data_IF_461100623372
#
_entry.id   IF_461100623372
#
_cell.length_a   1.000
_cell.length_b   1.000
_cell.length_c   1.000
_cell.angle_alpha   90.00
_cell.angle_beta   90.00
_cell.angle_gamma   90.00
#
_symmetry.space_group_name_H-M   'P 1'
#
loop_
_entity.id
_entity.type
_entity.pdbx_description
1 polymer ?
#
# COMPACT_ATOMS: atom_id res chain seq x y z
N UNK A 1 -39.27 -46.45 5.60
CA UNK A 1 -38.98 -44.69 6.59
C UNK A 1 -37.05 -44.53 5.74
N UNK A 2 -36.62 -45.93 5.71
CA UNK A 2 -34.85 -45.55 5.83
C UNK A 2 -34.96 -45.66 3.69
N UNK A 3 -35.80 -46.37 3.05
CA UNK A 3 -35.44 -46.01 1.74
C UNK A 3 -35.64 -44.68 1.28
N UNK A 4 -36.05 -44.16 1.72
CA UNK A 4 -36.80 -43.23 1.07
C UNK A 4 -35.98 -42.00 1.26
N UNK A 5 -34.89 -42.14 3.17
CA UNK A 5 -33.68 -41.42 3.30
C UNK A 5 -32.44 -41.74 2.61
N UNK A 6 -32.12 -43.33 1.53
CA UNK A 6 -31.57 -43.94 0.91
C UNK A 6 -31.52 -42.81 -0.18
N UNK A 7 -33.00 -42.84 -0.87
CA UNK A 7 -32.64 -42.14 -2.05
C UNK A 7 -32.62 -40.98 -2.07
N UNK A 8 -33.41 -40.27 -1.19
CA UNK A 8 -32.62 -38.63 -0.78
C UNK A 8 -31.17 -38.34 -0.71
N UNK A 9 -30.58 -39.32 -0.18
CA UNK A 9 -28.92 -38.91 0.10
C UNK A 9 -28.24 -39.06 -1.01
N UNK A 10 -28.60 -40.61 -1.88
CA UNK A 10 -28.50 -40.43 -3.61
C UNK A 10 -28.55 -39.51 -4.24
N UNK A 11 -29.83 -38.91 -3.77
CA UNK A 11 -30.23 -37.87 -5.08
C UNK A 11 -28.95 -36.36 -4.37
N UNK A 12 -28.88 -36.15 -3.50
CA UNK A 12 -28.04 -35.49 -3.29
C UNK A 12 -26.79 -35.22 -3.44
N UNK A 13 -26.01 -36.71 -3.30
CA UNK A 13 -25.16 -37.06 -3.59
C UNK A 13 -24.56 -37.13 -5.15
N UNK A 14 -25.72 -37.37 -6.03
CA UNK A 14 -25.17 -37.03 -7.51
C UNK A 14 -25.73 -35.47 -7.29
N UNK A 15 -26.65 -34.50 -7.23
CA UNK A 15 -26.48 -33.07 -7.01
C UNK A 15 -24.88 -32.63 -6.94
N UNK A 16 -24.28 -32.94 -5.66
CA UNK A 16 -23.30 -32.57 -5.10
C UNK A 16 -21.72 -32.94 -6.51
N UNK A 17 -22.18 -34.10 -7.11
CA UNK A 17 -21.03 -35.12 -7.73
C UNK A 17 -21.05 -34.00 -9.01
N UNK A 18 -22.37 -33.14 -9.58
CA UNK A 18 -22.85 -32.60 -10.57
C UNK A 18 -21.99 -31.14 -10.50
N UNK A 19 -22.72 -30.49 -9.17
CA UNK A 19 -21.58 -29.19 -9.18
C UNK A 19 -20.21 -29.56 -8.75
N UNK A 20 -20.16 -30.31 -7.98
CA UNK A 20 -18.24 -30.63 -8.51
C UNK A 20 -17.38 -30.46 -9.88
N UNK A 21 -18.42 -31.49 -10.76
CA UNK A 21 -18.03 -31.21 -12.14
C UNK A 21 -18.30 -30.32 -13.17
N UNK A 22 -18.65 -28.90 -12.45
CA UNK A 22 -19.61 -28.11 -13.14
C UNK A 22 -18.61 -26.62 -12.75
N UNK A 23 -17.98 -27.26 -11.33
CA UNK A 23 -17.06 -26.27 -10.67
C UNK A 23 -15.60 -26.59 -11.29
N UNK A 24 -15.41 -27.77 -11.11
CA UNK A 24 -13.83 -28.12 -12.05
C UNK A 24 -14.16 -27.82 -13.33
N UNK A 25 -15.10 -27.82 -14.06
CA UNK A 25 -15.07 -27.71 -15.79
C UNK A 25 -14.68 -25.64 -15.37
N UNK A 26 -15.44 -25.12 -14.58
CA UNK A 26 -15.22 -23.38 -14.69
C UNK A 26 -13.85 -23.74 -14.51
N UNK A 27 -13.47 -23.54 -13.59
CA UNK A 27 -11.65 -23.87 -12.92
C UNK A 27 -11.16 -23.92 -14.19
N UNK A 28 -11.14 -25.13 -14.71
CA UNK A 28 -10.76 -25.36 -16.10
C UNK A 28 -10.65 -24.63 -17.39
N UNK A 29 -11.89 -24.20 -17.07
CA UNK A 29 -12.31 -22.87 -18.21
C UNK A 29 -11.82 -21.47 -17.93
N UNK A 30 -11.30 -21.25 -16.83
CA UNK A 30 -10.82 -20.41 -15.83
C UNK A 30 -9.25 -20.60 -16.15
N UNK A 31 -8.70 -21.16 -15.78
CA UNK A 31 -7.50 -21.33 -16.08
C UNK A 31 -7.00 -21.29 -17.26
N UNK A 32 -7.88 -22.10 -18.55
CA UNK A 32 -7.39 -21.96 -19.82
C UNK A 32 -7.77 -20.51 -20.25
N UNK A 33 -7.86 -20.15 -19.77
CA UNK A 33 -8.64 -18.81 -20.03
C UNK A 33 -7.38 -17.47 -19.70
N UNK A 34 -6.95 -18.02 -18.19
CA UNK A 34 -5.79 -17.49 -17.81
C UNK A 34 -4.83 -17.70 -18.81
N UNK A 35 -4.09 -19.20 -19.37
CA UNK A 35 -3.44 -19.70 -20.29
C UNK A 35 -3.42 -18.93 -21.43
N UNK A 36 -4.86 -18.83 -22.09
CA UNK A 36 -5.14 -17.61 -22.89
C UNK A 36 -4.17 -16.29 -22.99
N UNK A 37 -4.08 -15.98 -21.81
CA UNK A 37 -3.79 -14.22 -21.80
C UNK A 37 -2.31 -14.69 -21.42
N UNK A 38 -1.63 -15.65 -20.92
CA UNK A 38 -0.02 -16.12 -21.44
C UNK A 38 -0.28 -15.97 -23.06
N UNK A 39 0.38 -15.20 -23.51
CA UNK A 39 0.95 -14.82 -24.78
C UNK A 39 1.65 -16.25 -24.70
N UNK A 40 2.28 -16.92 -25.91
CA UNK A 40 2.87 -17.73 -25.84
C UNK A 40 4.50 -18.06 -26.05
N UNK A 41 4.95 -18.88 -24.60
CA UNK A 41 6.66 -18.15 -24.55
C UNK A 41 7.29 -18.11 -23.51
N UNK A 42 6.47 -18.04 -22.43
CA UNK A 42 6.81 -17.07 -21.01
C UNK A 42 6.53 -15.70 -20.96
N UNK A 43 5.92 -15.24 -22.30
CA UNK A 43 5.78 -13.77 -21.67
C UNK A 43 4.32 -13.23 -21.03
N UNK A 44 4.34 -12.44 -20.05
CA UNK A 44 3.64 -11.92 -19.28
C UNK A 44 3.50 -10.88 -19.43
N UNK A 45 1.52 -10.86 -19.16
CA UNK A 45 1.31 -9.26 -19.20
C UNK A 45 0.33 -9.00 -17.86
N UNK A 46 0.58 -8.01 -17.04
CA UNK A 46 -0.30 -7.53 -16.09
C UNK A 46 -1.05 -6.34 -16.22
N UNK A 47 -1.84 -6.13 -15.47
CA UNK A 47 -2.32 -4.20 -15.73
C UNK A 47 -3.30 -4.29 -14.07
N UNK A 48 -2.64 -2.97 -13.56
CA UNK A 48 -3.42 -2.50 -12.60
C UNK A 48 -4.36 -1.00 -13.40
N UNK A 49 -5.26 -0.92 -12.83
CA UNK A 49 -6.09 0.46 -13.47
C UNK A 49 -7.09 0.87 -12.62
N UNK A 50 -7.54 2.10 -12.24
CA UNK A 50 -8.17 2.68 -11.93
C UNK A 50 -8.74 3.89 -12.26
N UNK A 51 -9.96 4.50 -12.19
CA UNK A 51 -10.39 5.59 -13.07
C UNK A 51 -11.84 6.61 -11.83
N UNK A 52 -11.40 7.33 -11.41
CA UNK A 52 -12.57 7.74 -10.59
C UNK A 52 -13.11 9.26 -11.16
N UNK A 53 -14.30 9.80 -10.58
CA UNK A 53 -15.08 10.99 -10.04
C UNK A 53 -15.56 11.15 -8.75
N UNK A 54 -15.06 12.38 -8.07
CA UNK A 54 -15.35 12.63 -6.63
C UNK A 54 -15.80 14.24 -6.59
N UNK A 55 -16.85 14.27 -5.97
CA UNK A 55 -17.43 15.46 -5.60
C UNK A 55 -18.02 15.55 -4.65
N UNK A 56 -17.53 16.74 -4.01
CA UNK A 56 -18.65 16.96 -2.31
C UNK A 56 -19.70 17.56 -2.50
N UNK A 57 -20.20 18.09 -1.57
CA UNK A 57 -21.52 19.09 -1.76
C UNK A 57 -21.09 20.31 -2.22
N UNK A 58 -20.47 20.99 -2.13
CA UNK A 58 -20.27 22.67 -2.56
C UNK A 58 -19.84 22.12 -4.81
N UNK A 59 -20.14 20.77 -5.05
CA UNK A 59 -19.43 20.73 -6.50
C UNK A 59 -18.16 20.74 -6.84
N UNK A 60 -16.88 20.51 -5.98
CA UNK A 60 -15.92 20.50 -6.19
C UNK A 60 -15.33 18.98 -6.26
N UNK A 61 -14.04 18.62 -7.09
CA UNK A 61 -13.55 17.95 -6.81
C UNK A 61 -12.79 16.98 -5.41
N UNK A 62 -13.26 16.36 -4.96
CA UNK A 62 -12.68 16.11 -3.47
C UNK A 62 -11.95 14.89 -3.19
N UNK A 63 -10.72 14.58 -2.54
CA UNK A 63 -10.70 13.44 -1.94
C UNK A 63 -11.46 12.86 -1.26
N UNK A 64 -11.96 11.55 -0.91
CA UNK A 64 -12.19 10.88 -0.29
C UNK A 64 -12.74 10.25 1.14
N UNK A 65 -11.29 11.16 1.84
CA UNK A 65 -10.17 11.22 2.81
C UNK A 65 -9.07 11.89 2.54
N UNK A 66 -9.16 13.02 3.68
CA UNK A 66 -7.60 13.43 3.63
C UNK A 66 -6.37 12.90 4.09
N UNK A 67 -5.48 13.06 2.48
CA UNK A 67 -3.83 12.03 3.20
C UNK A 67 -3.38 12.75 4.64
N UNK A 68 -4.35 11.94 5.38
CA UNK A 68 -3.58 12.40 6.92
C UNK A 68 -2.29 11.52 7.06
N UNK A 69 -0.95 12.58 7.13
CA UNK A 69 0.19 11.75 7.41
C UNK A 69 0.28 12.40 8.44
N UNK A 70 0.88 11.92 10.06
CA UNK A 70 1.22 12.67 11.19
C UNK A 70 2.02 13.28 10.84
N UNK A 71 3.54 12.47 10.25
CA UNK A 71 4.92 12.76 9.94
C UNK A 71 5.24 13.96 8.44
N UNK A 72 3.94 13.70 7.81
CA UNK A 72 4.31 14.41 6.18
C UNK A 72 3.16 14.81 5.52
N UNK A 73 2.36 15.57 5.55
CA UNK A 73 1.51 16.68 4.94
C UNK A 73 1.24 16.35 3.26
N UNK A 74 2.62 15.47 3.08
CA UNK A 74 3.01 15.47 1.18
C UNK A 74 2.65 14.04 0.81
N UNK A 75 2.46 13.46 1.72
CA UNK A 75 2.72 11.55 1.18
C UNK A 75 1.19 11.54 0.72
N UNK A 76 0.09 11.96 1.11
CA UNK A 76 -0.97 11.44 1.23
C UNK A 76 -1.50 10.53 1.04
N UNK A 77 -1.10 9.79 2.69
CA UNK A 77 -1.23 8.36 2.62
C UNK A 77 -2.62 8.57 3.34
N UNK A 78 -3.84 8.48 2.70
CA UNK A 78 -4.72 7.52 3.11
C UNK A 78 -5.01 6.31 4.00
N UNK A 79 -4.64 6.78 5.77
CA UNK A 79 -4.86 5.55 6.11
C UNK A 79 -6.30 5.41 6.88
N UNK A 80 -7.18 6.06 6.31
CA UNK A 80 -8.97 5.94 6.43
C UNK A 80 -8.99 5.14 5.00
N UNK A 81 -10.61 4.33 5.35
CA UNK A 81 -10.77 3.60 4.65
C UNK A 81 -11.20 3.79 3.16
N UNK A 82 -10.74 3.02 2.26
CA UNK A 82 -10.07 3.33 0.73
C UNK A 82 -11.60 3.58 -0.23
N UNK A 83 -12.62 3.17 0.20
CA UNK A 83 -14.24 3.66 -0.79
C UNK A 83 -13.82 5.34 -1.09
N UNK A 84 -14.26 5.89 -1.83
CA UNK A 84 -14.50 7.31 -1.84
C UNK A 84 -13.06 8.18 -1.46
N UNK A 85 -11.87 7.74 -1.54
CA UNK A 85 -10.78 8.29 -1.32
C UNK A 85 -9.65 8.15 -2.53
N UNK A 86 -10.16 7.77 -3.58
CA UNK A 86 -9.59 7.78 -4.75
C UNK A 86 -10.18 8.40 -6.17
N UNK A 87 -9.94 9.80 -6.77
CA UNK A 87 -10.41 10.63 -7.45
C UNK A 87 -9.32 10.71 -9.26
N UNK A 88 -8.58 9.92 -8.91
CA UNK A 88 -7.35 10.06 -9.83
C UNK A 88 -7.51 8.65 -10.84
N UNK A 89 -7.21 8.72 -12.04
CA UNK A 89 -7.46 8.47 -13.35
C UNK A 89 -5.13 7.48 -13.41
N UNK A 90 -5.76 6.02 -12.89
CA UNK A 90 -4.28 5.36 -12.45
C UNK A 90 -3.93 4.17 -13.44
N UNK A 91 -2.91 4.56 -13.65
CA UNK A 91 -2.55 2.74 -14.50
C UNK A 91 -1.16 1.95 -14.26
N UNK A 92 -0.98 1.02 -14.13
CA UNK A 92 0.03 0.32 -13.90
C UNK A 92 0.40 -0.74 -15.06
N UNK A 93 1.42 -0.79 -16.03
CA UNK A 93 1.34 -2.09 -16.99
C UNK A 93 2.96 -2.96 -16.99
N UNK A 94 2.41 -4.13 -16.23
CA UNK A 94 3.62 -5.16 -15.89
C UNK A 94 3.83 -5.87 -17.19
N UNK A 95 4.70 -5.61 -17.42
CA UNK A 95 5.59 -6.81 -18.58
C UNK A 95 6.46 -7.98 -18.14
N UNK A 96 6.49 -9.18 -18.38
CA UNK A 96 7.93 -10.08 -18.10
C UNK A 96 8.31 -11.09 -19.36
N UNK A 97 8.86 -11.67 -19.30
CA UNK A 97 9.63 -12.95 -20.30
C UNK A 97 10.47 -13.72 -19.61
N UNK A 98 9.86 -14.61 -19.14
CA UNK A 98 10.83 -15.92 -18.49
C UNK A 98 11.21 -16.55 -19.58
N UNK A 99 12.27 -17.10 -20.19
CA UNK A 99 13.34 -17.61 -20.82
C UNK A 99 13.83 -19.27 -20.07
N UNK A 100 13.82 -20.09 -20.21
CA UNK A 100 14.70 -21.24 -19.83
C UNK A 100 15.74 -22.23 -20.31
N UNK A 101 16.74 -22.05 -20.39
CA UNK A 101 17.85 -22.98 -21.16
C UNK A 101 18.23 -24.03 -21.15
N UNK A 102 18.77 -24.58 -21.99
CA UNK A 102 18.81 -26.10 -22.43
C UNK A 102 19.66 -26.81 -20.76
N UNK A 103 19.73 -26.07 -19.95
CA UNK A 103 20.21 -26.34 -18.46
C UNK A 103 20.04 -26.52 -17.99
N UNK A 104 18.88 -26.03 -17.76
CA UNK A 104 17.51 -25.77 -16.92
C UNK A 104 17.97 -24.65 -16.11
N UNK A 105 18.43 -23.51 -16.88
CA UNK A 105 19.13 -22.14 -15.68
C UNK A 105 17.39 -21.43 -16.32
N UNK A 106 17.66 -20.65 -15.48
CA UNK A 106 16.19 -19.75 -15.87
C UNK A 106 16.74 -18.17 -15.98
N UNK A 107 16.01 -17.04 -17.25
CA UNK A 107 16.56 -15.73 -16.58
C UNK A 107 14.72 -15.41 -16.41
N UNK A 108 14.36 -14.12 -15.89
CA UNK A 108 13.11 -13.64 -15.87
C UNK A 108 13.27 -12.24 -15.94
N UNK A 109 13.07 -11.76 -17.15
CA UNK A 109 13.23 -9.74 -17.19
C UNK A 109 11.91 -9.29 -16.79
N UNK A 110 11.69 -8.34 -16.40
CA UNK A 110 10.13 -7.76 -15.60
C UNK A 110 10.28 -6.17 -15.50
N UNK A 111 9.50 -5.63 -16.31
CA UNK A 111 9.43 -3.77 -16.69
C UNK A 111 8.10 -3.73 -15.77
N UNK A 112 7.98 -2.72 -15.50
CA UNK A 112 6.55 -1.54 -14.40
C UNK A 112 6.61 -0.07 -15.12
N UNK A 113 5.71 -0.13 -15.92
CA UNK A 113 5.63 1.29 -16.55
C UNK A 113 4.14 1.91 -15.55
N UNK A 114 4.10 2.81 -15.06
CA UNK A 114 3.00 3.71 -14.06
C UNK A 114 2.89 5.08 -14.65
N UNK A 115 1.43 5.18 -14.93
CA UNK A 115 0.93 6.54 -14.53
C UNK A 115 -0.33 7.23 -14.15
N UNK A 116 -0.56 8.51 -14.02
CA UNK A 116 -1.33 8.79 -13.28
C UNK A 116 -1.99 10.53 -13.21
N UNK A 117 -3.29 10.93 -13.19
CA UNK A 117 -3.50 11.83 -13.51
C UNK A 117 -4.89 12.04 -12.47
N UNK A 118 -4.97 13.26 -11.80
CA UNK A 118 -6.27 13.89 -10.91
C UNK A 118 -6.85 14.54 -11.70
N UNK A 119 -6.66 14.93 -12.74
CA UNK A 119 -7.42 15.69 -13.66
C UNK A 119 -8.56 15.21 -14.27
N UNK A 120 -9.89 15.50 -14.27
CA UNK A 120 -11.22 14.44 -14.48
C UNK A 120 -10.96 15.25 -16.78
N UNK A 121 -10.43 15.93 -17.23
CA UNK A 121 -10.28 16.76 -18.75
C UNK A 121 -9.77 15.43 -19.36
N UNK A 122 -10.81 15.45 -20.75
CA UNK A 122 -10.07 14.52 -21.61
C UNK A 122 -8.86 14.49 -22.45
N UNK A 123 -8.31 15.59 -22.52
CA UNK A 123 -6.90 16.08 -22.71
C UNK A 123 -6.65 16.52 -22.14
N UNK A 124 -5.32 16.19 -21.79
CA UNK A 124 -3.99 16.39 -21.18
C UNK A 124 -3.47 17.89 -21.30
N UNK A 125 -3.85 18.80 -20.59
CA UNK A 125 -2.65 20.41 -21.37
C UNK A 125 -1.13 20.00 -21.02
N UNK A 126 -0.62 20.70 -21.71
CA UNK A 126 0.79 20.69 -21.47
C UNK A 126 1.67 21.21 -20.03
N UNK A 127 0.96 21.54 -18.87
CA UNK A 127 0.49 21.90 -18.09
C UNK A 127 0.74 20.65 -16.85
N UNK A 128 0.18 19.91 -17.37
CA UNK A 128 0.00 18.60 -16.67
C UNK A 128 1.36 17.80 -16.95
N UNK A 129 1.99 17.64 -16.32
CA UNK A 129 3.63 16.87 -15.98
C UNK A 129 3.18 15.54 -16.13
N UNK A 130 2.43 14.61 -16.71
CA UNK A 130 2.73 13.59 -17.00
C UNK A 130 3.84 12.74 -17.36
N UNK A 131 4.33 11.86 -16.52
CA UNK A 131 5.68 11.22 -16.47
C UNK A 131 5.68 10.06 -16.12
N UNK A 132 5.51 9.32 -17.86
CA UNK A 132 5.32 7.41 -17.48
C UNK A 132 6.91 7.37 -16.48
N UNK A 133 6.48 6.63 -15.62
CA UNK A 133 7.00 6.42 -14.97
C UNK A 133 7.52 4.46 -14.81
N UNK A 134 9.25 4.39 -14.91
CA UNK A 134 9.29 2.93 -15.15
C UNK A 134 9.72 2.79 -13.26
N UNK A 135 9.08 1.91 -13.25
CA UNK A 135 9.05 1.61 -11.26
C UNK A 135 9.50 0.65 -11.65
N UNK A 136 9.41 -0.82 -12.02
CA UNK A 136 10.41 -1.85 -11.65
C UNK A 136 10.77 -2.03 -13.20
N UNK A 137 12.56 -2.18 -13.21
CA UNK A 137 12.88 -2.90 -14.53
C UNK A 137 14.19 -3.86 -13.90
N UNK A 138 14.39 -4.66 -13.96
CA UNK A 138 15.03 -5.86 -13.20
C UNK A 138 15.50 -7.38 -13.85
N UNK A 139 16.03 -8.00 -13.91
CA UNK A 139 16.59 -9.34 -14.39
C UNK A 139 16.60 -10.16 -12.78
N UNK A 140 15.80 -11.57 -12.38
CA UNK A 140 16.35 -12.41 -11.71
C UNK A 140 16.33 -13.70 -12.55
N UNK A 141 17.46 -13.82 -12.08
CA UNK A 141 18.03 -15.39 -12.70
C UNK A 141 17.93 -16.71 -11.44
N UNK A 142 18.17 -17.79 -12.00
CA UNK A 142 17.90 -19.08 -11.17
C UNK A 142 18.32 -20.47 -11.54
N UNK A 143 18.23 -21.42 -10.44
CA UNK A 143 18.62 -22.74 -10.78
C UNK A 143 19.98 -22.66 -11.73
N UNK A 144 20.79 -22.07 -11.04
CA UNK A 144 22.34 -22.60 -11.00
C UNK A 144 23.14 -23.70 -10.64
N UNK A 145 23.75 -24.43 -11.44
CA UNK A 145 24.33 -25.57 -11.61
C UNK A 145 24.93 -25.44 -10.23
N UNK A 146 26.38 -24.13 -10.16
CA UNK A 146 26.94 -24.36 -8.91
C UNK A 146 26.03 -23.82 -7.33
N UNK A 147 24.76 -23.43 -7.49
CA UNK A 147 24.26 -23.24 -6.00
C UNK A 147 24.19 -24.59 -5.81
N UNK A 148 24.62 -25.09 -4.30
CA UNK A 148 24.14 -25.76 -3.40
C UNK A 148 23.86 -25.93 -2.18
N UNK A 149 23.91 -26.93 -1.41
CA UNK A 149 22.66 -26.86 0.04
C UNK A 149 21.87 -25.53 0.03
N UNK A 150 21.88 -24.80 1.25
CA UNK A 150 20.92 -23.38 1.12
C UNK A 150 20.51 -22.59 -0.14
N UNK A 151 21.42 -22.82 -0.75
CA UNK A 151 21.34 -21.57 -2.60
C UNK A 151 20.75 -22.17 -3.59
N UNK A 152 20.44 -24.04 -3.62
CA UNK A 152 20.26 -24.61 -4.54
C UNK A 152 19.24 -23.87 -5.24
N UNK A 153 18.34 -23.65 -4.69
CA UNK A 153 16.72 -22.77 -4.99
C UNK A 153 16.92 -21.91 -5.39
N UNK A 154 17.92 -21.33 -4.56
CA UNK A 154 18.11 -19.47 -4.93
C UNK A 154 17.85 -19.00 -5.84
N UNK A 155 17.38 -17.58 -6.41
CA UNK A 155 17.65 -17.03 -7.37
C UNK A 155 18.17 -15.89 -6.99
N UNK A 156 19.25 -15.18 -8.31
CA UNK A 156 19.32 -13.44 -8.10
C UNK A 156 19.03 -12.40 -8.48
N UNK A 157 18.75 -11.64 -8.30
CA UNK A 157 18.37 -10.56 -9.35
C UNK A 157 19.33 -8.91 -9.05
N UNK A 158 18.96 -8.36 -10.11
CA UNK A 158 19.62 -6.81 -10.37
C UNK A 158 18.82 -6.30 -10.63
N UNK A 159 18.78 -4.30 -10.48
CA UNK A 159 17.87 -3.62 -11.06
C UNK A 159 16.98 -2.89 -10.46
N UNK A 160 16.09 -2.35 -11.24
CA UNK A 160 15.11 -1.44 -10.32
C UNK A 160 14.02 -2.24 -9.93
N UNK A 161 13.95 -2.06 -8.36
CA UNK A 161 12.71 -3.20 -7.98
C UNK A 161 12.17 -2.77 -6.33
N UNK A 162 10.90 -3.19 -6.54
CA UNK A 162 9.87 -2.87 -5.00
C UNK A 162 9.44 -3.95 -4.64
N UNK A 163 9.42 -4.20 -3.28
CA UNK A 163 8.63 -5.33 -2.53
C UNK A 163 7.53 -5.49 -1.61
N UNK A 164 6.73 -4.13 -2.28
CA UNK A 164 5.29 -3.53 -1.63
C UNK A 164 4.37 -4.65 -1.64
N UNK A 165 4.43 -5.64 -1.72
CA UNK A 165 3.56 -7.07 -2.09
C UNK A 165 3.63 -7.71 -1.07
N UNK A 166 4.25 -7.48 -0.29
CA UNK A 166 4.86 -8.84 1.03
C UNK A 166 3.70 -8.47 1.83
N UNK A 167 3.28 -7.00 2.14
CA UNK A 167 1.96 -7.07 3.12
C UNK A 167 1.31 -5.26 2.79
N UNK A 168 0.57 -5.27 2.18
CA UNK A 168 -0.62 -4.42 2.63
C UNK A 168 -1.98 -4.50 2.84
N UNK A 169 -2.47 -3.35 3.32
CA UNK A 169 -4.44 -3.54 3.88
C UNK A 169 -4.79 -2.60 2.56
N UNK A 170 -5.38 -3.13 1.72
CA UNK A 170 -5.78 -2.80 0.70
C UNK A 170 -7.31 -1.75 0.84
N UNK A 171 -7.67 -2.26 2.07
CA UNK A 171 -8.91 -1.49 2.44
C UNK A 171 -8.93 -0.40 2.61
N UNK A 172 -7.31 0.32 3.09
CA UNK A 172 -6.77 1.70 3.40
C UNK A 172 -6.20 2.38 2.44
N UNK A 173 -5.60 1.52 1.59
CA UNK A 173 -4.81 1.72 0.47
C UNK A 173 -3.14 1.74 0.83
N UNK A 174 -3.03 1.19 2.07
CA UNK A 174 -1.80 1.40 2.68
C UNK A 174 -1.06 0.39 2.42
N UNK A 175 0.08 0.74 2.07
CA UNK A 175 1.51 -0.08 2.05
C UNK A 175 2.19 -0.40 3.73
N UNK A 176 1.64 -1.64 4.30
CA UNK A 176 2.35 -1.84 5.49
C UNK A 176 3.75 -1.27 5.59
N UNK A 177 4.56 -2.10 4.45
CA UNK A 177 5.78 -1.78 4.11
C UNK A 177 6.45 -1.23 2.63
N UNK A 178 7.08 -0.37 2.58
CA UNK A 178 7.57 0.10 0.78
C UNK A 178 8.66 -0.46 0.59
N UNK A 179 9.25 -1.55 0.16
CA UNK A 179 10.73 -1.51 0.51
C UNK A 179 11.10 -1.73 -1.01
N UNK A 180 11.99 0.11 -1.36
CA UNK A 180 12.14 -0.57 -2.67
C UNK A 180 13.97 0.72 -3.35
N UNK A 181 13.73 0.02 -4.15
CA UNK A 181 15.21 1.05 -5.15
C UNK A 181 16.07 0.58 -6.05
N UNK A 182 17.33 0.69 -6.61
CA UNK A 182 17.82 -0.07 -7.56
C UNK A 182 19.09 -0.68 -6.96
N UNK A 183 18.96 -1.66 -7.28
CA UNK A 183 20.42 -2.75 -6.34
C UNK A 183 20.08 -4.06 -6.75
N UNK A 184 20.38 -4.71 -6.01
CA UNK A 184 20.78 -6.66 -6.18
C UNK A 184 20.31 -7.35 -5.28
N UNK A 185 19.88 -8.37 -5.18
CA UNK A 185 19.85 -9.35 -4.03
C UNK A 185 19.77 -11.00 -4.13
N UNK A 186 19.50 -11.98 -3.70
CA UNK A 186 19.13 -13.37 -3.84
C UNK A 186 18.13 -13.55 -2.45
N UNK A 187 17.02 -14.28 -3.43
CA UNK A 187 16.28 -14.91 -3.22
C UNK A 187 16.18 -16.55 -2.68
N UNK A 188 14.86 -17.06 -1.75
CA UNK A 188 14.86 -18.39 -1.67
C UNK A 188 16.32 -19.13 -1.18
N UNK A 189 17.08 -18.48 -0.30
CA UNK A 189 17.88 -19.06 0.22
C UNK A 189 16.99 -19.82 1.40
N UNK A 190 17.05 -21.34 1.77
CA UNK A 190 16.67 -22.19 2.25
C UNK A 190 17.67 -22.62 3.38
N UNK A 191 18.04 -21.98 4.33
CA UNK A 191 18.87 -22.36 5.65
C UNK A 191 18.06 -23.98 6.50
N UNK A 192 16.97 -24.36 6.25
CA UNK A 192 16.38 -25.53 6.79
C UNK A 192 14.89 -25.69 5.84
N UNK A 193 14.02 -26.40 5.94
CA UNK A 193 12.83 -27.32 5.55
C UNK A 193 11.94 -25.97 5.90
N UNK A 194 12.21 -25.08 7.45
CA UNK A 194 11.37 -24.23 7.53
C UNK A 194 11.99 -22.61 8.05
N UNK A 195 13.00 -22.69 7.39
CA UNK A 195 13.18 -21.21 7.56
C UNK A 195 14.01 -20.91 6.12
N UNK A 196 13.34 -19.66 5.32
CA UNK A 196 13.99 -19.05 4.21
C UNK A 196 14.40 -17.91 4.48
N UNK A 197 15.21 -17.65 3.61
CA UNK A 197 15.78 -16.14 3.45
C UNK A 197 15.95 -15.35 2.38
N UNK A 198 15.64 -14.08 2.20
CA UNK A 198 16.11 -12.88 1.03
C UNK A 198 17.00 -11.52 1.48
N UNK A 199 17.27 -11.89 0.83
CA UNK A 199 18.99 -10.45 0.98
C UNK A 199 19.11 -9.58 -0.28
N UNK A 200 18.76 -8.38 0.43
CA UNK A 200 19.25 -7.39 -1.05
C UNK A 200 20.08 -6.36 -0.39
N UNK A 201 20.41 -5.43 -1.44
CA UNK A 201 21.26 -4.00 -1.21
C UNK A 201 20.34 -3.30 -2.02
N UNK A 202 19.60 -2.12 -1.42
CA UNK A 202 19.40 -1.15 -2.54
C UNK A 202 19.87 0.16 -2.16
N UNK A 203 19.96 1.10 -3.18
CA UNK A 203 20.11 2.48 -3.55
C UNK A 203 19.15 3.25 -3.28
N UNK A 204 18.54 4.64 -3.01
CA UNK A 204 17.08 4.63 -2.66
C UNK A 204 17.62 6.07 -2.73
N UNK A 205 16.85 7.29 -3.62
CA UNK A 205 17.22 8.28 -3.51
C UNK A 205 15.91 8.93 -2.43
N UNK A 206 16.32 10.08 -1.62
CA UNK A 206 15.48 10.58 -0.61
C UNK A 206 14.30 11.62 -1.43
N UNK A 207 14.63 11.98 -2.66
CA UNK A 207 13.41 12.09 -3.62
C UNK A 207 12.12 11.83 -3.23
N UNK A 208 11.80 10.45 -3.49
CA UNK A 208 11.06 9.69 -3.23
C UNK A 208 9.79 10.29 -2.62
N UNK A 209 9.78 11.54 -1.58
CA UNK A 209 9.17 11.56 -0.77
C UNK A 209 8.41 13.15 -1.21
N UNK A 210 8.48 13.39 -2.18
CA UNK A 210 8.44 14.69 -2.68
C UNK A 210 9.30 15.93 -2.26
N UNK A 211 10.19 16.01 -2.12
CA UNK A 211 11.16 16.66 -1.88
C UNK A 211 10.98 17.88 -3.07
N UNK A 212 10.78 18.87 -3.62
CA UNK A 212 11.02 19.65 -4.85
C UNK A 212 12.37 20.32 -4.91
N UNK A 213 13.10 19.34 -4.19
CA UNK A 213 14.36 19.91 -4.34
C UNK A 213 15.19 18.73 -4.77
N UNK A 214 15.75 18.95 -6.18
CA UNK A 214 16.86 18.04 -7.22
C UNK A 214 18.03 17.89 -6.33
N UNK A 215 18.31 18.50 -5.82
CA UNK A 215 19.87 17.79 -4.33
C UNK A 215 19.36 17.28 -3.78
N UNK A 216 18.16 16.92 -3.19
CA UNK A 216 18.15 15.91 -2.50
C UNK A 216 18.11 14.40 -3.61
N UNK A 217 17.87 14.50 -4.58
CA UNK A 217 17.75 13.22 -5.47
C UNK A 217 19.49 12.44 -5.73
N UNK A 218 20.15 13.86 -5.52
CA UNK A 218 21.37 13.14 -5.44
C UNK A 218 22.13 12.25 -4.52
N UNK A 219 21.56 12.61 -2.87
CA UNK A 219 21.89 11.64 -1.73
C UNK A 219 21.28 10.33 -2.13
N UNK A 220 22.66 9.92 -1.99
CA UNK A 220 21.62 7.60 -1.93
C UNK A 220 22.25 6.79 -0.94
N UNK A 221 20.59 6.87 -0.39
CA UNK A 221 21.13 5.88 1.25
C UNK A 221 21.02 4.40 0.45
N UNK A 222 22.01 4.00 1.04
CA UNK A 222 22.48 2.18 0.90
C UNK A 222 21.82 1.42 2.02
N UNK A 223 20.49 0.70 1.39
CA UNK A 223 19.95 -0.25 2.42
C UNK A 223 20.42 -1.80 1.84
N UNK A 224 20.67 -2.25 3.26
CA UNK A 224 21.12 -3.44 3.54
C UNK A 224 19.97 -4.63 4.17
N UNK A 225 19.27 -5.26 3.62
CA UNK A 225 17.64 -5.99 3.66
C UNK A 225 18.15 -7.28 3.94
N UNK A 226 17.84 -7.70 4.91
CA UNK A 226 17.33 -9.40 5.55
C UNK A 226 16.20 -9.83 5.86
N UNK A 227 15.13 -10.45 4.95
CA UNK A 227 14.33 -10.97 4.76
C UNK A 227 13.65 -12.58 5.58
N UNK A 228 13.34 -12.77 6.65
CA UNK A 228 13.36 -14.47 7.14
C UNK A 228 12.14 -14.87 7.14
N UNK A 229 11.51 -15.80 6.75
CA UNK A 229 10.38 -16.33 7.07
C UNK A 229 10.24 -17.72 7.41
N UNK A 230 9.82 -18.04 8.10
CA UNK A 230 9.55 -19.34 8.84
C UNK A 230 7.70 -19.57 9.43
N UNK A 231 7.39 -20.50 9.15
CA UNK A 231 5.99 -20.98 9.26
C UNK A 231 5.15 -19.46 8.72
N UNK A 232 4.28 -19.20 9.19
CA UNK A 232 3.52 -18.17 9.16
C UNK A 232 3.80 -16.58 9.43
N UNK A 233 5.46 -16.90 10.29
CA UNK A 233 6.14 -15.58 10.57
C UNK A 233 6.99 -15.26 9.64
N UNK A 234 7.61 -13.67 9.42
CA UNK A 234 8.44 -13.15 8.60
C UNK A 234 8.94 -12.09 9.57
N UNK A 235 10.64 -11.99 9.67
CA UNK A 235 11.41 -10.82 10.15
C UNK A 235 12.12 -10.12 9.53
N UNK A 236 11.83 -9.03 9.04
CA UNK A 236 12.76 -8.19 7.74
C UNK A 236 13.38 -7.64 8.76
N UNK A 237 14.67 -7.53 8.63
CA UNK A 237 15.38 -6.49 9.36
C UNK A 237 16.28 -5.26 7.94
N UNK A 238 16.66 -4.28 8.12
CA UNK A 238 17.61 -3.24 7.03
C UNK A 238 17.95 -2.55 8.23
N UNK A 239 19.19 -2.76 7.91
CA UNK A 239 20.53 -1.23 8.01
C UNK A 239 21.06 -0.42 7.00
N UNK A 240 20.87 0.65 7.24
CA UNK A 240 21.13 2.28 6.03
C UNK A 240 21.64 3.08 6.73
N UNK A 241 22.72 3.71 5.66
CA UNK A 241 23.27 4.49 5.48
C UNK A 241 23.71 5.31 4.56
N UNK A 242 23.84 6.48 4.73
CA UNK A 242 23.37 7.96 3.63
C UNK A 242 24.10 8.93 3.87
N UNK A 243 24.98 9.53 3.04
CA UNK A 243 25.35 10.89 3.51
C UNK A 243 24.66 11.93 3.98
N UNK A 244 25.13 12.46 5.17
CA UNK A 244 24.01 13.59 6.03
C UNK A 244 23.39 14.54 5.28
N UNK A 245 21.79 15.04 4.88
CA UNK A 245 20.77 16.29 4.04
C UNK A 245 21.26 17.56 4.77
N UNK A 246 21.96 17.64 5.29
CA UNK A 246 22.21 19.34 6.52
C UNK A 246 22.57 19.80 5.07
N UNK A 247 23.35 19.89 4.07
CA UNK A 247 23.72 20.80 3.23
C UNK A 247 22.57 21.59 2.53
N UNK A 248 21.56 21.18 2.19
CA UNK A 248 19.83 21.37 1.86
C UNK A 248 19.16 22.24 2.70
N UNK A 249 19.78 22.59 4.20
CA UNK A 249 19.20 23.26 5.24
C UNK A 249 19.41 25.22 4.86
N UNK A 250 19.75 25.21 3.47
CA UNK A 250 20.32 26.67 3.18
C UNK A 250 19.37 26.95 1.86
N UNK A 251 18.50 25.76 1.55
CA UNK A 251 17.83 26.05 0.47
C UNK A 251 17.12 27.57 0.06
N UNK A 252 17.24 28.73 -0.42
CA UNK A 252 16.94 30.27 -0.36
C UNK A 252 15.61 30.02 -1.44
N UNK A 253 14.98 29.02 -2.03
CA UNK A 253 14.02 29.11 -2.67
C UNK A 253 13.18 30.03 -2.41
N UNK A 254 12.42 31.10 -3.24
CA UNK A 254 11.27 31.27 -2.44
C UNK A 254 9.77 31.10 -3.15
N UNK A 255 9.63 30.15 -4.20
CA UNK A 255 8.47 29.72 -4.29
C UNK A 255 8.28 28.50 -3.81
N UNK A 256 7.08 27.90 -3.62
CA UNK A 256 6.69 26.90 -3.12
C UNK A 256 6.55 26.48 -1.59
N UNK A 257 6.50 25.53 -1.03
CA UNK A 257 6.28 25.20 0.71
C UNK A 257 7.37 23.94 1.05
N UNK A 258 8.25 24.20 2.09
CA UNK A 258 9.47 22.78 2.21
C UNK A 258 9.48 23.49 3.77
N UNK A 259 9.90 22.20 4.34
CA UNK A 259 10.29 22.02 6.14
C UNK A 259 11.66 22.54 6.02
N UNK A 260 11.70 23.70 6.79
CA UNK A 260 13.51 23.71 7.04
C UNK A 260 14.05 22.46 8.07
N UNK A 261 14.94 22.06 7.28
CA UNK A 261 15.81 20.62 8.23
C UNK A 261 16.70 21.12 9.24
N UNK A 262 16.71 20.16 10.23
CA UNK A 262 17.44 19.98 10.92
C UNK A 262 19.21 20.07 11.17
N UNK A 263 19.70 20.87 12.17
CA UNK A 263 21.12 20.34 11.61
C UNK A 263 21.90 19.21 11.76
N UNK A 264 20.77 18.32 12.25
CA UNK A 264 21.23 16.76 12.80
C UNK A 264 20.64 15.43 11.95
N UNK A 265 20.45 15.62 10.88
CA UNK A 265 19.65 14.58 9.54
C UNK A 265 20.46 13.80 9.87
N UNK A 266 19.62 12.25 9.91
CA UNK A 266 20.56 11.07 10.13
C UNK A 266 21.24 10.56 8.64
N UNK A 267 22.16 10.18 9.20
CA UNK A 267 23.24 9.39 8.54
C UNK A 267 23.10 7.59 8.27
N UNK A 268 22.90 7.35 9.57
CA UNK A 268 22.32 6.32 9.51
C UNK A 268 21.40 5.88 10.01
N UNK A 269 20.88 4.16 9.90
CA UNK A 269 18.96 4.24 10.15
C UNK A 269 19.44 2.73 10.26
N UNK A 270 18.38 1.97 11.14
CA UNK A 270 18.05 0.62 11.00
C UNK A 270 16.23 0.31 11.03
N UNK A 271 16.23 -0.48 10.76
CA UNK A 271 14.47 -1.37 10.52
C UNK A 271 14.37 -2.57 11.45
N UNK A 272 13.58 -2.73 11.72
CA UNK A 272 12.63 -4.43 11.70
C UNK A 272 11.17 -4.24 11.77
N UNK A 273 10.86 -5.15 10.98
CA UNK A 273 9.47 -5.95 10.88
C UNK A 273 9.09 -7.20 11.27
N UNK A 274 8.25 -7.28 12.28
CA UNK A 274 7.88 -8.64 12.74
C UNK A 274 6.46 -8.62 12.75
N UNK A 275 5.94 -9.34 11.33
CA UNK A 275 4.73 -9.97 10.98
C UNK A 275 4.04 -11.48 10.92
N UNK A 276 3.10 -11.68 11.49
CA UNK A 276 2.43 -12.66 11.16
C UNK A 276 1.32 -12.89 9.99
N UNK A 277 1.01 -13.77 9.26
CA UNK A 277 0.36 -14.22 7.96
C UNK A 277 -0.34 -15.49 8.41
N UNK A 278 -1.83 -15.36 8.75
CA UNK A 278 -2.38 -16.46 8.99
C UNK A 278 -3.67 -16.66 7.36
N UNK A 279 -3.63 -17.15 6.83
CA UNK A 279 -4.19 -17.40 4.99
C UNK A 279 -5.34 -18.20 5.99
N UNK A 280 -5.54 -18.78 6.59
CA UNK A 280 -6.67 -19.60 6.70
C UNK A 280 -7.95 -19.40 7.68
N UNK A 281 -6.80 -18.39 9.02
CA UNK A 281 -7.62 -17.93 10.11
C UNK A 281 -7.83 -16.58 10.25
N UNK A 282 -9.27 -16.05 10.94
CA UNK A 282 -9.16 -14.86 11.18
C UNK A 282 -9.04 -14.55 12.69
N UNK A 283 -8.04 -14.42 12.98
CA UNK A 283 -7.11 -14.05 14.37
C UNK A 283 -7.28 -15.86 14.89
N UNK A 284 -7.16 -16.89 14.40
CA UNK A 284 -7.73 -17.67 15.30
C UNK A 284 -8.73 -18.19 15.45
N UNK A 285 -9.94 -17.73 15.42
CA UNK A 285 -10.89 -17.51 15.90
C UNK A 285 -12.16 -17.94 15.01
N UNK A 286 -12.07 -18.05 13.73
CA UNK A 286 -12.39 -18.47 12.56
C UNK A 286 -12.06 -18.91 11.43
N UNK A 287 -13.08 -19.74 10.25
CA UNK A 287 -11.90 -19.75 8.99
C UNK A 287 -12.27 -18.15 8.14
N UNK A 288 -10.88 -17.88 7.84
CA UNK A 288 -11.03 -16.43 7.10
C UNK A 288 -9.74 -16.03 6.80
N UNK A 289 -9.29 -14.75 7.36
CA UNK A 289 -7.63 -14.78 6.87
C UNK A 289 -7.50 -13.37 8.06
N UNK A 290 -6.17 -13.31 8.38
CA UNK A 290 -5.51 -12.40 9.05
C UNK A 290 -3.83 -11.80 9.18
N UNK A 291 -3.37 -10.85 9.00
CA UNK A 291 -2.36 -10.29 9.02
C UNK A 291 -2.13 -9.26 10.07
N UNK A 292 -0.96 -9.46 10.66
CA UNK A 292 -0.44 -8.24 11.40
C UNK A 292 1.32 -8.24 11.15
N UNK A 293 1.37 -7.03 11.93
CA UNK A 293 2.82 -6.51 11.79
C UNK A 293 3.32 -5.46 12.60
N UNK A 294 4.51 -5.61 13.66
CA UNK A 294 4.46 -4.50 14.31
C UNK A 294 6.18 -4.19 13.84
N UNK A 295 6.28 -2.74 13.67
CA UNK A 295 7.33 -2.02 12.98
C UNK A 295 7.70 -1.56 13.91
N UNK A 296 9.33 -1.51 13.84
CA UNK A 296 10.15 -0.39 14.84
C UNK A 296 11.82 0.19 13.67
N UNK A 297 11.51 1.46 13.90
CA UNK A 297 13.06 2.19 13.01
C UNK A 297 13.27 3.70 13.55
N UNK A 298 14.56 4.07 13.57
CA UNK A 298 15.24 4.80 14.13
C UNK A 298 16.38 5.28 12.74
N UNK A 299 16.70 6.12 13.31
CA UNK A 299 17.25 7.08 12.30
C UNK A 299 16.53 7.38 10.65
N UNK A 300 17.18 6.92 10.02
CA UNK A 300 16.65 6.39 8.61
C UNK A 300 15.54 5.83 8.31
N UNK A 301 15.63 4.71 9.29
CA UNK A 301 14.62 3.53 9.66
C UNK A 301 13.20 4.38 10.12
N UNK A 302 13.18 5.10 10.60
CA UNK A 302 12.01 5.76 11.26
C UNK A 302 10.94 6.31 10.61
N UNK A 303 10.60 6.39 8.94
CA UNK A 303 9.67 6.54 8.37
C UNK A 303 9.30 4.87 8.20
N UNK A 304 8.66 4.33 8.77
CA UNK A 304 8.26 3.02 8.87
C UNK A 304 7.12 2.08 7.39
N UNK A 305 6.58 3.10 6.86
CA UNK A 305 5.92 2.29 5.80
C UNK A 305 6.99 2.62 4.86
N UNK A 306 7.87 3.53 4.75
CA UNK A 306 8.97 3.28 3.37
C UNK A 306 10.52 3.80 3.92
N UNK A 307 10.60 2.77 4.26
CA UNK A 307 12.15 2.88 4.98
C UNK A 307 13.32 3.26 4.29
N UNK A 308 13.62 4.36 5.17
CA UNK A 308 15.13 4.55 4.33
C UNK A 308 14.78 6.00 2.89
N UNK A 309 13.70 6.42 2.71
CA UNK A 309 12.74 7.48 1.67
C UNK A 309 13.08 8.46 2.12
N UNK A 310 13.22 9.10 3.10
CA UNK A 310 12.90 10.31 4.03
C UNK A 310 14.54 10.59 4.57
N UNK A 311 14.90 11.90 3.85
CA UNK A 311 15.98 12.93 4.02
C UNK A 311 16.36 13.38 5.36
N UNK A 312 14.83 14.05 5.72
CA UNK A 312 14.85 15.22 6.89
C UNK A 312 14.59 14.81 8.22
N UNK A 313 14.86 13.51 8.41
CA UNK A 313 14.63 12.52 9.82
C UNK A 313 16.08 13.12 10.51
N UNK A 314 15.83 13.16 11.92
CA UNK A 314 17.21 13.59 12.50
C UNK A 314 18.28 12.01 12.73
N UNK A 315 19.17 12.17 13.37
CA UNK A 315 19.68 11.19 14.00
C UNK A 315 18.79 10.50 15.26
N UNK A 316 18.28 11.40 15.75
CA UNK A 316 17.71 10.85 17.06
C UNK A 316 15.84 10.15 16.42
N UNK A 317 15.35 10.63 15.31
CA UNK A 317 14.50 9.56 15.08
C UNK A 317 13.79 8.26 15.26
N UNK A 318 12.68 8.32 15.97
CA UNK A 318 12.38 6.78 16.35
C UNK A 318 10.54 6.81 15.84
N UNK A 319 10.46 5.54 15.27
CA UNK A 319 9.10 5.42 15.01
C UNK A 319 8.75 3.69 15.46
N UNK A 320 7.42 3.75 16.02
CA UNK A 320 6.82 2.54 16.35
C UNK A 320 5.13 2.19 15.75
N UNK A 321 5.29 1.42 14.86
CA UNK A 321 3.38 0.84 14.46
C UNK A 321 3.47 -0.33 14.35
N UNK A 322 2.22 0.09 14.08
CA UNK A 322 1.44 -1.59 14.36
C UNK A 322 0.39 -1.20 13.33
N UNK A 323 0.38 -2.19 12.47
CA UNK A 323 -0.48 -2.88 11.25
C UNK A 323 -1.20 -4.38 11.11
N UNK A 324 -2.61 -4.26 11.54
CA UNK A 324 -3.73 -5.51 11.16
C UNK A 324 -4.78 -5.56 10.21
N UNK A 325 -5.13 -5.98 9.52
CA UNK A 325 -5.86 -6.62 9.17
C UNK A 325 -6.98 -7.79 9.30
N UNK A 326 -8.32 -8.23 9.14
CA UNK A 326 -8.36 -9.76 8.80
C UNK A 326 -9.68 -9.60 8.04
N UNK A 327 -9.86 -10.61 7.40
CA UNK A 327 -11.32 -10.78 6.61
C UNK A 327 -11.77 -12.15 6.90
N UNK A 328 -13.12 -11.70 7.31
CA UNK A 328 -14.12 -13.00 8.37
C UNK A 328 -15.41 -13.14 7.43
N UNK A 329 -15.65 -14.65 6.75
CA UNK A 329 -16.99 -14.34 5.63
C UNK A 329 -17.98 -15.08 7.00
N UNK A 330 -19.01 -14.22 6.99
CA UNK A 330 -20.16 -14.57 7.62
C UNK A 330 -21.18 -15.10 7.26
N UNK A 331 -21.98 -16.29 7.05
CA UNK A 331 -22.63 -16.89 5.95
C UNK A 331 -22.19 -16.87 4.93
N UNK A 332 -23.18 -17.14 3.84
CA UNK A 332 -22.98 -17.07 2.16
C UNK A 332 -22.57 -15.71 1.78
N UNK A 333 -23.46 -14.80 1.99
CA UNK A 333 -23.57 -13.09 1.39
C UNK A 333 -23.00 -11.95 2.70
N UNK A 334 -22.35 -11.94 3.18
CA UNK A 334 -21.90 -11.28 4.35
C UNK A 334 -20.17 -11.32 4.21
N UNK A 335 -19.28 -10.81 4.34
CA UNK A 335 -18.36 -10.61 4.60
C UNK A 335 -17.17 -9.24 5.96
N UNK A 336 -16.89 -9.23 6.82
CA UNK A 336 -16.42 -7.90 7.56
C UNK A 336 -14.96 -8.41 6.95
N UNK A 337 -14.23 -6.74 6.88
CA UNK A 337 -13.13 -6.29 6.67
C UNK A 337 -12.35 -5.42 7.66
N UNK A 338 -12.38 -5.97 9.32
CA UNK A 338 -11.51 -4.76 10.19
C UNK A 338 -9.90 -4.49 9.61
N UNK A 339 -9.83 -3.13 10.06
CA UNK A 339 -8.49 -3.17 9.97
C UNK A 339 -7.95 -1.73 10.49
N UNK A 340 -6.69 -2.02 11.12
CA UNK A 340 -6.01 -1.07 12.15
C UNK A 340 -4.72 -0.43 11.78
N UNK A 341 -4.77 0.77 11.57
CA UNK A 341 -2.78 0.71 11.71
C UNK A 341 -2.76 2.04 12.85
N UNK A 342 -1.74 2.10 13.28
CA UNK A 342 -1.89 2.85 14.87
C UNK A 342 0.01 3.25 14.95
N UNK A 343 0.59 4.16 14.92
CA UNK A 343 1.93 5.17 14.86
C UNK A 343 2.04 5.91 16.05
N UNK A 344 2.97 5.40 16.72
CA UNK A 344 4.04 6.51 17.72
C UNK A 344 5.60 6.99 17.21
N UNK A 345 6.02 8.03 16.87
CA UNK A 345 6.94 8.63 16.46
C UNK A 345 7.57 9.94 17.22
N UNK A 346 8.57 10.14 17.49
CA UNK A 346 9.33 11.33 18.09
C UNK A 346 10.92 11.34 17.51
N UNK A 347 10.79 13.11 17.80
CA UNK A 347 12.38 13.30 17.20
C UNK A 347 12.50 13.54 16.10
N UNK A 348 11.35 13.08 14.54
CA UNK A 348 11.51 12.79 13.83
C UNK A 348 12.55 13.65 12.82
N UNK A 349 11.55 15.16 12.95
CA UNK A 349 12.14 16.38 12.25
C UNK A 349 13.08 17.33 12.76
N UNK A 350 12.97 17.72 14.56
CA UNK A 350 13.54 18.15 15.23
C UNK A 350 13.22 17.29 16.67
N UNK A 351 14.49 17.77 17.91
CA UNK A 351 14.44 17.11 19.09
C UNK A 351 13.30 17.92 19.53
N UNK A 352 12.09 16.69 20.91
CA UNK A 352 11.17 17.32 21.27
C UNK A 352 9.69 16.62 20.27
N UNK A 353 9.88 16.26 19.08
CA UNK A 353 8.61 16.83 18.47
C UNK A 353 8.39 15.16 18.57
N UNK A 354 6.91 15.01 18.37
CA UNK A 354 5.99 13.86 18.71
C UNK A 354 4.74 14.02 17.73
N UNK A 355 4.69 12.61 16.91
CA UNK A 355 3.25 12.35 16.56
C UNK A 355 2.71 10.87 16.51
N UNK A 356 1.28 10.87 17.69
CA UNK A 356 0.88 9.77 17.67
C UNK A 356 -0.58 9.56 16.63
N UNK A 357 -0.59 8.87 16.50
CA UNK A 357 -2.26 8.72 15.23
C UNK A 357 -2.36 6.73 15.18
N UNK A 358 -3.52 6.39 15.17
CA UNK A 358 -4.42 5.70 14.94
C UNK A 358 -5.57 5.36 14.05
N UNK A 359 -5.57 4.95 13.12
CA UNK A 359 -6.53 4.72 12.50
C UNK A 359 -7.00 2.84 12.15
N UNK A 360 -8.41 2.65 12.63
CA UNK A 360 -9.59 1.80 12.52
C UNK A 360 -9.97 2.16 11.07
N UNK A 361 -10.51 0.92 10.19
CA UNK A 361 -11.42 0.93 10.01
C UNK A 361 -12.44 -0.59 9.59
N UNK A 362 -13.71 -0.52 9.03
CA UNK A 362 -14.79 -1.68 9.15
C UNK A 362 -15.08 -1.79 7.79
N UNK A 363 -14.97 -2.10 6.78
CA UNK A 363 -15.71 -2.88 5.54
C UNK A 363 -16.31 -3.87 6.03
N UNK A 364 -17.65 -3.75 5.34
CA UNK A 364 -18.79 -5.29 5.51
C UNK A 364 -19.49 -4.61 3.99
N UNK A 365 -18.98 -6.25 3.78
CA UNK A 365 -20.05 -6.34 2.47
C UNK A 365 -21.02 -7.41 2.05
N UNK A 366 -21.79 -7.11 1.34
CA UNK A 366 -23.40 -7.66 1.54
C UNK A 366 -23.47 -7.95 -0.22
N UNK A 367 -23.37 -9.82 -0.35
CA UNK A 367 -23.37 -9.66 -1.62
C UNK A 367 -25.11 -9.99 -1.65
N UNK A 368 -25.57 -9.32 -2.63
CA UNK A 368 -27.16 -8.77 -3.20
C UNK A 368 -27.32 -9.90 -4.47
N UNK A 369 -26.92 -10.13 -5.41
CA UNK A 369 -27.08 -11.01 -6.17
C UNK A 369 -25.59 -11.62 -6.74
N UNK A 370 -25.44 -12.60 -7.60
CA UNK A 370 -23.92 -13.06 -8.54
C UNK A 370 -23.16 -11.88 -8.77
N UNK A 371 -23.47 -10.62 -9.01
CA UNK A 371 -22.67 -9.19 -9.70
C UNK A 371 -23.08 -8.18 -8.44
N UNK A 372 -23.56 -7.84 -7.82
CA UNK A 372 -23.93 -6.67 -7.24
C UNK A 372 -23.97 -7.15 -5.91
N UNK A 373 -22.91 -6.19 -5.27
CA UNK A 373 -22.97 -6.10 -3.52
C UNK A 373 -23.15 -4.46 -3.13
N UNK A 374 -23.39 -4.53 -1.66
CA UNK A 374 -23.57 -3.12 -1.17
C UNK A 374 -21.92 -3.30 -0.54
N UNK A 375 -21.74 -2.19 -0.38
CA UNK A 375 -20.41 -2.03 0.54
C UNK A 375 -20.58 -1.20 1.57
N UNK A 376 -20.63 -1.41 2.77
CA UNK A 376 -20.71 -0.42 3.59
C UNK A 376 -19.26 0.01 4.18
N UNK A 377 -18.75 1.19 4.69
CA UNK A 377 -17.05 1.21 5.26
C UNK A 377 -17.24 2.26 6.67
N UNK A 378 -16.68 2.23 7.54
CA UNK A 378 -16.55 3.20 8.69
C UNK A 378 -15.23 3.10 8.49
N UNK A 379 -14.46 4.75 8.94
CA UNK A 379 -13.28 4.83 9.55
C UNK A 379 -13.54 5.55 10.60
N UNK A 380 -12.53 5.64 11.42
CA UNK A 380 -12.26 6.44 12.55
C UNK A 380 -10.44 6.83 12.59
N UNK A 381 -10.11 8.02 12.62
CA UNK A 381 -9.02 8.43 12.96
C UNK A 381 -8.47 9.48 13.98
N UNK A 382 -7.50 8.74 14.60
CA UNK A 382 -7.23 9.72 16.12
C UNK A 382 -5.88 10.37 15.74
N UNK A 383 -5.70 11.42 16.17
CA UNK A 383 -4.38 12.35 15.65
C UNK A 383 -3.75 13.06 16.88
N UNK A 384 -2.68 12.88 17.88
CA UNK A 384 -1.87 14.06 18.17
C UNK A 384 -0.49 14.49 17.69
N UNK A 385 -0.71 15.28 17.18
CA UNK A 385 0.71 15.84 16.51
C UNK A 385 0.84 16.50 16.92
N UNK A 386 2.20 17.25 18.06
CA UNK A 386 3.02 17.73 17.98
C UNK A 386 4.60 17.86 17.58
N UNK A 387 4.76 19.32 16.36
CA UNK A 387 5.67 19.46 15.35
C UNK A 387 6.96 20.15 16.32
N UNK A 388 6.39 20.53 17.50
CA UNK A 388 7.54 21.41 18.43
C UNK A 388 8.74 22.53 17.86
N UNK A 389 7.43 23.56 17.41
CA UNK A 389 8.22 23.99 16.83
C UNK A 389 8.85 24.05 15.56
N UNK A 390 8.54 23.15 15.01
CA UNK A 390 8.67 22.83 13.44
C UNK A 390 8.25 23.77 12.47
N UNK A 391 9.43 24.38 11.62
CA UNK A 391 9.12 25.59 10.79
C UNK A 391 9.27 25.30 9.28
N UNK A 392 8.21 25.70 8.35
CA UNK A 392 8.53 25.74 6.98
C UNK A 392 7.92 27.59 6.62
N UNK A 393 8.70 26.87 5.13
CA UNK A 393 9.04 28.14 4.47
C UNK A 393 8.09 28.43 3.20
N UNK A 394 7.37 29.56 3.26
CA UNK A 394 6.36 29.56 2.26
C UNK A 394 6.40 31.16 1.42
N UNK A 395 6.20 31.47 0.56
CA UNK A 395 5.97 33.26 -0.20
C UNK A 395 7.19 33.70 0.41
N UNK A 396 7.83 33.23 0.90
CA UNK A 396 9.27 34.29 1.65
C UNK A 396 9.51 34.59 2.72
N UNK A 397 8.20 34.01 3.86
CA UNK A 397 7.87 34.10 4.96
C UNK A 397 8.39 32.43 5.80
N UNK A 398 9.04 32.43 7.14
CA UNK A 398 8.95 31.68 7.93
C UNK A 398 7.77 31.46 8.46
N UNK A 399 7.12 30.04 8.97
CA UNK A 399 6.06 29.76 9.33
C UNK A 399 5.96 28.59 10.42
N UNK A 400 5.14 28.24 11.62
CA UNK A 400 5.27 26.91 11.95
C UNK A 400 4.16 26.30 11.86
N UNK A 401 4.55 24.57 11.76
CA UNK A 401 3.47 23.98 12.12
C UNK A 401 2.69 24.11 13.56
N UNK A 402 1.39 23.84 13.57
CA UNK A 402 0.72 23.77 15.29
C UNK A 402 0.60 22.67 15.25
N UNK A 403 0.19 22.43 16.60
CA UNK A 403 0.40 21.05 17.54
C UNK A 403 -1.41 21.22 17.11
N UNK A 404 -1.76 19.94 16.95
CA UNK A 404 -3.18 19.63 17.04
C UNK A 404 -3.73 18.21 17.52
N UNK A 405 -4.83 18.04 18.06
CA UNK A 405 -4.94 17.31 18.56
C UNK A 405 -6.90 16.76 17.99
N UNK A 406 -7.11 15.06 17.65
CA UNK A 406 -8.89 15.16 17.19
C UNK A 406 -8.72 14.20 16.64
N UNK A 407 -10.04 14.16 16.34
CA UNK A 407 -10.44 12.79 15.70
C UNK A 407 -11.44 13.28 14.17
N UNK A 408 -11.21 12.03 13.37
CA UNK A 408 -11.81 11.77 11.90
C UNK A 408 -12.95 10.80 11.85
N UNK A 409 -13.80 11.18 11.32
CA UNK A 409 -14.62 10.20 11.14
C UNK A 409 -15.31 10.33 9.21
N UNK A 410 -15.37 9.13 8.92
CA UNK A 410 -15.78 8.45 7.54
C UNK A 410 -16.62 7.50 7.33
N UNK A 411 -17.86 7.85 6.48
CA UNK A 411 -18.85 6.71 6.75
C UNK A 411 -19.28 6.64 5.26
N UNK A 412 -18.99 5.25 4.32
CA UNK A 412 -19.02 4.99 3.06
C UNK A 412 -19.95 4.13 3.09
N UNK A 413 -21.31 4.37 1.88
CA UNK A 413 -22.13 3.57 1.62
C UNK A 413 -22.06 2.98 -0.25
N UNK A 414 -21.48 2.00 -0.62
CA UNK A 414 -20.99 1.73 -2.09
C UNK A 414 -21.77 0.74 -2.63
N UNK A 415 -23.06 1.00 -3.64
CA UNK A 415 -22.93 -0.18 -3.96
C UNK A 415 -22.37 -0.54 -5.85
N UNK A 416 -21.89 -1.74 -5.37
CA UNK A 416 -20.89 -1.90 -6.35
C UNK A 416 -21.12 -3.22 -7.38
N UNK A 417 -20.97 -3.38 -8.50
CA UNK A 417 -20.97 -4.53 -9.45
C UNK A 417 -19.41 -4.80 -9.91
N UNK A 418 -20.13 -6.56 -9.88
CA UNK A 418 -18.53 -6.62 -9.96
C UNK A 418 -18.84 -8.09 -10.86
N UNK A 419 -17.53 -8.44 -11.41
CA UNK A 419 -17.63 -9.77 -11.64
C UNK A 419 -16.58 -10.59 -11.88
N UNK A 420 -17.13 -11.93 -11.03
CA UNK A 420 -16.30 -13.54 -10.71
C UNK A 420 -16.89 -13.11 -8.92
N UNK A 421 -16.60 -13.65 -8.11
CA UNK A 421 -17.09 -13.62 -6.60
C UNK A 421 -17.54 -12.55 -6.20
N UNK A 422 -18.89 -11.74 -6.35
CA UNK A 422 -18.47 -10.50 -5.75
C UNK A 422 -18.41 -10.02 -3.98
N UNK A 423 -18.18 -11.28 -3.21
CA UNK A 423 -17.67 -11.19 -2.02
C UNK A 423 -15.90 -10.97 -1.87
N UNK A 424 -15.17 -11.62 -2.89
CA UNK A 424 -13.73 -11.80 -3.21
C UNK A 424 -13.36 -9.87 -2.93
N UNK A 425 -13.16 -9.77 -2.47
CA UNK A 425 -11.79 -8.39 -2.36
C UNK A 425 -10.95 -8.22 -3.72
N UNK A 426 -10.64 -9.30 -3.97
CA UNK A 426 -9.56 -9.59 -5.30
C UNK A 426 -10.25 -9.43 -6.73
N UNK A 427 -11.66 -9.97 -6.42
CA UNK A 427 -12.44 -10.22 -8.13
C UNK A 427 -12.33 -8.97 -8.56
N UNK A 428 -11.93 -8.33 -9.49
CA UNK A 428 -11.93 -7.72 -10.54
C UNK A 428 -12.62 -8.30 -11.59
N UNK A 429 -13.03 -7.00 -12.90
CA UNK A 429 -13.42 -5.72 -12.80
C UNK A 429 -14.53 -5.32 -11.60
N UNK A 430 -14.38 -4.02 -10.96
CA UNK A 430 -15.63 -3.46 -10.39
C UNK A 430 -15.79 -2.05 -10.62
N UNK A 431 -17.37 -1.76 -10.61
CA UNK A 431 -18.01 -0.43 -10.65
C UNK A 431 -18.09 -0.18 -9.31
N UNK A 432 -18.02 1.22 -8.88
CA UNK A 432 -18.80 1.57 -7.61
C UNK A 432 -18.97 2.77 -7.63
N UNK A 433 -20.46 3.14 -7.31
CA UNK A 433 -21.05 4.47 -7.01
C UNK A 433 -20.85 4.12 -5.28
N UNK A 434 -20.71 5.83 -4.70
CA UNK A 434 -20.83 6.25 -3.58
C UNK A 434 -21.31 7.42 -2.91
N UNK A 435 -21.97 6.86 -2.08
CA UNK A 435 -22.19 8.57 -0.70
C UNK A 435 -21.14 8.23 0.15
N UNK A 436 -20.68 9.33 0.80
CA UNK A 436 -19.98 9.22 1.80
C UNK A 436 -20.06 10.39 2.84
N UNK A 437 -19.95 10.22 4.12
CA UNK A 437 -19.96 11.31 5.10
C UNK A 437 -18.93 11.42 5.78
N UNK A 438 -18.49 12.73 6.44
CA UNK A 438 -16.93 12.76 6.80
C UNK A 438 -17.14 13.51 7.96
N UNK A 439 -16.50 13.61 8.90
CA UNK A 439 -16.33 14.74 9.70
C UNK A 439 -15.03 14.71 10.65
N UNK A 440 -14.74 15.89 10.65
CA UNK A 440 -13.69 15.72 12.16
C UNK A 440 -13.42 16.69 13.05
N UNK A 441 -12.44 16.87 13.96
CA UNK A 441 -12.80 18.13 15.02
C UNK A 441 -12.03 19.28 14.25
N UNK A 442 -12.43 20.41 14.66
CA UNK A 442 -12.33 21.74 14.26
C UNK A 442 -10.72 22.02 14.53
N UNK A 443 -10.19 21.41 15.14
CA UNK A 443 -8.53 21.85 15.16
C UNK A 443 -7.82 21.33 14.64
N UNK A 444 -8.25 19.94 13.74
CA UNK A 444 -7.40 19.77 12.41
C UNK A 444 -7.45 20.40 11.01
N UNK A 445 -8.80 21.75 11.41
CA UNK A 445 -8.42 22.92 10.58
C UNK A 445 -7.33 23.50 9.85
N UNK A 446 -6.55 23.43 9.10
CA UNK A 446 -5.59 23.98 8.46
C UNK A 446 -4.23 23.93 9.60
N UNK A 447 -3.91 22.61 10.00
CA UNK A 447 -2.62 22.37 11.02
C UNK A 447 -1.29 22.48 10.10
N UNK A 448 -1.65 21.74 8.59
CA UNK A 448 -0.31 22.34 7.97
C UNK A 448 -0.83 22.86 6.69
N UNK A 449 0.09 23.16 6.26
CA UNK A 449 -0.51 24.25 4.74
C UNK A 449 -0.87 23.11 3.47
N UNK A 450 -0.37 22.32 3.72
CA UNK A 450 -0.31 20.90 2.67
C UNK A 450 -1.26 19.99 2.69
N UNK A 451 -1.91 20.52 3.97
CA UNK A 451 -2.90 19.37 3.91
C UNK A 451 -4.32 19.40 3.73
N UNK A 452 -5.51 18.77 3.87
CA UNK A 452 -6.59 18.97 3.02
C UNK A 452 -7.80 19.99 3.88
N UNK A 453 -7.65 19.65 5.61
CA UNK A 453 -8.25 20.04 6.33
C UNK A 453 -8.53 21.55 6.49
N UNK A 454 -9.32 22.37 6.35
CA UNK A 454 -9.73 23.48 6.34
C UNK A 454 -9.85 24.48 5.18
N UNK A 455 -9.06 23.79 4.42
CA UNK A 455 -9.35 24.21 2.49
C UNK A 455 -10.93 24.39 2.48
N UNK A 456 -11.45 25.86 1.40
CA UNK A 456 -12.66 25.99 0.83
C UNK A 456 -13.47 25.31 0.39
N UNK A 457 -14.27 24.68 1.05
CA UNK A 457 -15.65 23.68 0.75
C UNK A 457 -15.17 22.37 1.31
N UNK A 458 -13.91 22.25 2.52
CA UNK A 458 -13.51 21.07 3.24
C UNK A 458 -13.16 21.48 4.43
N UNK A 459 -14.10 22.14 5.47
CA UNK A 459 -13.98 22.11 7.00
C UNK A 459 -14.65 21.26 7.50
N UNK A 460 -14.33 21.26 9.09
CA UNK A 460 -15.38 20.68 9.97
C UNK A 460 -16.55 21.05 10.37
N UNK A 461 -17.22 20.27 10.63
CA UNK A 461 -19.15 20.37 10.45
C UNK A 461 -19.85 19.43 9.79
N UNK A 462 -18.85 18.55 9.03
CA UNK A 462 -20.08 17.94 7.80
C UNK A 462 -19.63 17.76 6.57
N UNK A 463 -19.07 16.76 5.66
CA UNK A 463 -19.30 17.08 4.24
C UNK A 463 -19.39 15.89 4.13
N UNK A 464 -19.78 15.72 2.56
CA UNK A 464 -20.63 15.03 1.81
C UNK A 464 -19.99 14.98 0.65
N UNK A 465 -19.40 13.43 0.24
CA UNK A 465 -18.69 13.50 -1.11
C UNK A 465 -19.66 12.36 -2.01
N UNK A 466 -19.68 12.27 -3.27
CA UNK A 466 -20.47 11.63 -4.10
C UNK A 466 -19.10 11.28 -5.55
N UNK A 467 -19.40 10.14 -5.87
CA UNK A 467 -18.75 9.42 -7.39
C UNK A 467 -19.08 8.07 -7.48
N UNK A 468 -18.24 7.87 -8.58
CA UNK A 468 -18.26 6.67 -8.95
C UNK A 468 -16.66 6.62 -9.27
N UNK A 469 -16.12 5.03 -9.84
CA UNK A 469 -14.67 4.68 -9.60
C UNK A 469 -14.96 3.13 -10.36
N UNK A 470 -14.47 3.14 -11.13
CA UNK A 470 -13.97 1.49 -11.82
C UNK A 470 -12.56 1.52 -10.96
N UNK A 471 -12.10 -0.10 -10.86
CA UNK A 471 -10.74 -0.25 -10.29
C UNK A 471 -10.90 -1.88 -11.28
N UNK A 472 -9.59 -2.27 -11.80
CA UNK A 472 -9.41 -3.41 -12.70
C UNK A 472 -8.06 -3.82 -12.33
N UNK A 473 -7.90 -5.49 -12.27
CA UNK A 473 -6.33 -5.63 -12.86
C UNK A 473 -6.31 -7.12 -13.27
N UNK A 474 -5.54 -7.43 -13.52
CA UNK A 474 -5.41 -9.23 -14.35
C UNK A 474 -3.93 -9.27 -14.28
#
# INVERSE_FOLDING_TARGET
>A
AAEQRAAAAEKQVQTLSQRTDATEQKQQAADKQLAKTRLSDGFEFNAYARSGMLVNSHGKGARGGPGISPASSLNGDAHVGRLDNEKDNYVELSFGKKITFSDGSWAHFKTMLADGATNPDPWVQDNDSHHLNVRQLYVEMGNFADFSGPFRNASIWAGKRFDRDNFDIHFTDSDIMFLGGTGGGINDVNWNSALRGDYSVYARSFGDLGSDNYEDNDIQNLMFTANHFWNNWQLMTTAMTAQGNDSLKDNTSTTGSYALRSDNTAKNGYYAMLAYHDKQRFYGLAPGVSESALQYGGGLGAEARQPGSDGDLTENAKSLRFASYGILPLGKNWQLAPSVIAQHSEDRYRDGDRYDWATFNLRVSQGITRNFALLYEASWQYMDLNPHGRTYRYDSGVHQYQAVSGDFYKLTFAPTFKVGDVLDIKARPEIRFFVTWMNWDKDLDRYAINDDFGSKGFTAGGNWNFGVQTEIWF
#
